data_IF_287045089626
#
_entry.id   IF_287045089626
#
_cell.length_a   1.000
_cell.length_b   1.000
_cell.length_c   1.000
_cell.angle_alpha   90.00
_cell.angle_beta   90.00
_cell.angle_gamma   90.00
#
_symmetry.space_group_name_H-M   'P 1'
#
loop_
_entity.id
_entity.type
_entity.pdbx_description
1 polymer ?
#
# COMPACT_ATOMS: atom_id res chain seq x y z
N UNK A 1 24.38 30.53 31.63
CA UNK A 1 23.47 31.09 31.16
C UNK A 1 22.00 30.58 30.72
N UNK A 2 20.88 30.55 31.12
CA UNK A 2 19.85 29.62 31.40
C UNK A 2 19.41 29.23 29.67
N UNK A 3 19.87 27.83 29.14
CA UNK A 3 19.14 27.81 28.46
C UNK A 3 18.23 28.25 26.95
N UNK A 4 18.84 28.92 25.85
CA UNK A 4 17.70 29.21 24.85
C UNK A 4 16.77 28.11 24.50
N UNK A 5 15.51 29.05 24.35
CA UNK A 5 14.29 28.18 24.09
C UNK A 5 14.40 26.51 23.44
N UNK A 6 14.56 25.57 24.52
CA UNK A 6 15.11 23.97 24.53
C UNK A 6 14.03 23.60 24.26
N UNK A 7 13.67 22.28 23.63
CA UNK A 7 12.65 21.50 23.62
C UNK A 7 11.68 21.27 25.19
N UNK A 8 12.28 21.53 26.03
CA UNK A 8 12.35 21.86 27.63
C UNK A 8 11.27 22.70 27.48
N UNK A 9 11.50 23.82 27.05
CA UNK A 9 10.55 25.13 27.42
C UNK A 9 9.09 24.86 26.55
N UNK A 10 9.27 24.26 25.15
CA UNK A 10 8.11 24.20 24.65
C UNK A 10 7.23 22.68 24.99
N UNK A 11 8.04 21.70 25.83
CA UNK A 11 7.32 21.13 26.60
C UNK A 11 6.60 21.29 27.72
N UNK A 12 7.09 22.30 28.23
CA UNK A 12 6.31 22.87 29.35
C UNK A 12 5.35 23.79 29.07
N UNK A 13 4.90 24.66 27.58
CA UNK A 13 4.39 24.96 27.22
C UNK A 13 2.78 24.38 26.84
N UNK A 14 3.44 23.05 26.38
CA UNK A 14 2.49 22.40 25.99
C UNK A 14 1.98 21.95 27.10
N UNK A 15 2.35 21.22 28.22
CA UNK A 15 2.01 20.84 29.33
C UNK A 15 0.46 22.25 30.31
N UNK A 16 1.17 23.06 29.73
CA UNK A 16 0.52 24.57 29.84
C UNK A 16 -1.23 24.13 28.98
N UNK A 17 -0.54 23.95 27.63
CA UNK A 17 -2.15 24.33 26.84
C UNK A 17 -2.67 22.88 27.38
N UNK A 18 -2.43 21.76 27.63
CA UNK A 18 -3.38 20.15 27.78
C UNK A 18 -4.16 20.77 29.46
N UNK A 19 -3.48 21.10 30.23
CA UNK A 19 -4.57 21.08 31.02
C UNK A 19 -5.35 22.25 30.92
N UNK A 20 -5.07 23.39 30.14
CA UNK A 20 -6.19 24.46 29.91
C UNK A 20 -7.18 23.75 28.82
N UNK A 21 -6.71 23.15 27.37
CA UNK A 21 -7.46 22.86 26.70
C UNK A 21 -8.21 21.06 26.70
N UNK A 22 -7.19 20.34 27.70
CA UNK A 22 -7.31 19.25 28.17
C UNK A 22 -6.39 18.32 27.12
N UNK A 23 -5.97 17.26 26.99
CA UNK A 23 -5.35 16.03 26.39
C UNK A 23 -5.73 15.87 25.43
N UNK A 24 -7.31 15.34 25.18
CA UNK A 24 -8.22 15.19 23.94
C UNK A 24 -8.24 16.08 23.08
N UNK A 25 -8.24 17.21 23.40
CA UNK A 25 -8.63 18.40 22.02
C UNK A 25 -7.80 18.97 21.13
N UNK A 26 -6.39 19.31 21.87
CA UNK A 26 -5.27 19.08 21.01
C UNK A 26 -5.16 18.59 19.56
N UNK A 27 -5.47 16.65 19.40
CA UNK A 27 -5.00 16.27 18.40
C UNK A 27 -6.51 16.17 17.78
N UNK A 28 -7.40 16.22 18.72
CA UNK A 28 -8.93 16.47 17.58
C UNK A 28 -9.11 17.55 17.12
N UNK A 29 -8.58 18.87 17.18
CA UNK A 29 -8.31 19.84 16.54
C UNK A 29 -7.14 19.69 15.38
N UNK A 30 -6.26 19.01 15.80
CA UNK A 30 -4.93 18.89 14.86
C UNK A 30 -5.43 17.55 13.81
N UNK A 31 -6.73 16.97 14.02
CA UNK A 31 -6.60 15.89 13.09
C UNK A 31 -7.73 16.75 12.04
N UNK A 32 -8.41 17.85 12.57
CA UNK A 32 -9.55 18.18 11.35
C UNK A 32 -8.61 19.44 10.69
N UNK A 33 -8.06 20.62 11.68
CA UNK A 33 -6.72 20.91 10.47
C UNK A 33 -5.75 20.70 9.29
N UNK A 34 -5.54 19.40 9.96
CA UNK A 34 -4.57 18.45 9.42
C UNK A 34 -4.98 17.83 7.88
N UNK A 35 -6.35 17.78 8.14
CA UNK A 35 -7.12 16.97 6.98
C UNK A 35 -7.17 18.21 5.95
N UNK A 36 -8.12 19.67 6.48
CA UNK A 36 -8.24 20.09 5.80
C UNK A 36 -6.81 20.71 4.94
N UNK A 37 -5.63 20.95 5.58
CA UNK A 37 -4.67 21.36 5.29
C UNK A 37 -3.93 20.54 4.24
N UNK A 38 -4.37 19.54 4.10
CA UNK A 38 -3.76 17.68 3.52
C UNK A 38 -4.69 18.82 2.16
N UNK A 39 -6.05 18.79 2.46
CA UNK A 39 -6.84 18.79 0.91
C UNK A 39 -6.27 19.98 0.53
N UNK A 40 -6.07 21.20 0.93
CA UNK A 40 -5.63 22.42 0.66
C UNK A 40 -4.30 22.38 -0.40
N UNK A 41 -3.34 22.03 0.58
CA UNK A 41 -2.25 21.24 -0.28
C UNK A 41 -2.07 20.29 -1.56
N UNK A 42 -2.95 19.50 -1.60
CA UNK A 42 -3.06 18.61 -2.68
C UNK A 42 -4.03 19.16 -3.70
N UNK A 43 -4.70 20.04 -3.44
CA UNK A 43 -5.80 21.27 -4.53
C UNK A 43 -4.55 22.13 -5.23
N UNK A 44 -3.80 22.38 -4.09
CA UNK A 44 -2.86 23.56 -4.65
C UNK A 44 -1.47 22.91 -5.73
N UNK A 45 -1.25 21.56 -5.40
CA UNK A 45 0.05 21.00 -5.71
C UNK A 45 -0.71 20.27 -6.86
N UNK A 46 -1.90 20.39 -7.45
CA UNK A 46 -2.59 19.33 -8.28
C UNK A 46 -2.59 18.11 -8.71
N UNK A 47 -2.31 17.46 -7.37
CA UNK A 47 -2.34 15.54 -7.43
C UNK A 47 -3.96 15.70 -7.31
N UNK A 48 -4.47 15.15 -8.29
CA UNK A 48 -5.76 14.81 -8.31
C UNK A 48 -5.59 13.06 -7.45
N UNK A 49 -6.74 13.13 -6.80
CA UNK A 49 -6.28 11.79 -6.14
C UNK A 49 -7.20 10.36 -6.59
N UNK A 50 -6.01 9.97 -7.62
CA UNK A 50 -6.50 8.43 -8.32
C UNK A 50 -5.43 7.51 -7.41
N UNK A 51 -5.04 7.39 -6.65
CA UNK A 51 -4.69 6.47 -5.11
C UNK A 51 -4.90 6.16 -4.40
N UNK A 52 -6.24 5.32 -5.10
CA UNK A 52 -7.00 4.77 -3.62
C UNK A 52 -5.96 3.62 -2.62
N UNK A 53 -5.91 3.94 -1.35
CA UNK A 53 -5.14 2.34 -0.45
C UNK A 53 -6.29 1.58 -0.57
N UNK A 54 -6.22 1.02 -1.93
CA UNK A 54 -6.73 -0.80 -1.61
C UNK A 54 -6.09 -1.56 -0.89
N UNK A 55 -5.14 -0.76 0.34
CA UNK A 55 -4.42 -2.22 1.14
C UNK A 55 -4.66 -2.39 2.34
N UNK A 56 -6.00 -1.41 2.75
CA UNK A 56 -6.52 -1.85 4.16
C UNK A 56 -7.43 -3.28 4.50
N UNK A 57 -7.65 -3.97 3.20
CA UNK A 57 -8.62 -5.18 3.44
C UNK A 57 -8.24 -6.10 3.35
N UNK A 58 -7.04 -6.26 3.38
CA UNK A 58 -5.94 -7.56 3.30
C UNK A 58 -5.46 -8.20 4.53
N UNK A 59 -6.11 -7.55 5.56
CA UNK A 59 -5.59 -8.22 7.23
C UNK A 59 -6.13 -9.01 8.24
N UNK A 60 -7.48 -9.29 7.18
CA UNK A 60 -8.38 -10.04 7.62
C UNK A 60 -8.95 -11.55 7.63
N UNK A 61 -8.40 -11.65 6.15
CA UNK A 61 -8.98 -13.00 5.23
C UNK A 61 -7.37 -13.17 4.73
N UNK A 62 -6.46 -14.03 5.45
CA UNK A 62 -5.24 -14.95 4.52
C UNK A 62 -6.31 -16.04 4.69
N UNK A 63 -6.10 -16.99 3.39
CA UNK A 63 -6.29 -18.11 3.74
C UNK A 63 -5.41 -18.68 4.03
N UNK A 64 -5.14 -20.05 4.94
CA UNK A 64 -4.21 -20.53 5.26
C UNK A 64 -3.38 -21.62 4.25
N UNK A 65 -2.19 -20.75 4.22
CA UNK A 65 -1.53 -21.58 3.17
C UNK A 65 -1.39 -23.32 3.32
N UNK A 66 -2.58 -23.73 2.65
CA UNK A 66 -2.70 -24.99 2.08
C UNK A 66 -0.97 -25.30 1.17
N UNK A 67 -0.23 -25.94 1.99
CA UNK A 67 1.21 -26.56 1.14
C UNK A 67 1.18 -27.09 0.17
N UNK A 68 1.89 -27.18 -1.03
CA UNK A 68 2.08 -27.55 -2.44
C UNK A 68 2.19 -29.57 -2.27
N UNK A 69 1.13 -29.89 -2.12
CA UNK A 69 1.51 -31.62 -2.55
C UNK A 69 0.62 -32.14 -3.43
N UNK A 70 0.70 -32.58 -4.84
CA UNK A 70 1.85 -33.17 -5.08
C UNK A 70 2.08 -33.42 -6.64
N UNK A 71 2.65 -33.17 -7.44
CA UNK A 71 2.20 -32.57 -9.11
C UNK A 71 2.12 -34.40 -10.05
N UNK A 72 0.82 -34.24 -9.85
CA UNK A 72 0.18 -35.76 -10.58
C UNK A 72 0.76 -35.16 -12.20
N UNK A 73 1.63 -35.21 -12.64
CA UNK A 73 1.86 -35.50 -13.80
C UNK A 73 1.13 -36.24 -15.22
N UNK A 74 -0.55 -35.36 -15.38
CA UNK A 74 -1.12 -36.31 -16.55
C UNK A 74 -0.04 -36.31 -17.62
N UNK A 75 0.57 -37.69 -18.25
CA UNK A 75 0.62 -38.10 -19.37
C UNK A 75 -0.28 -37.31 -20.13
N UNK A 76 -0.02 -36.72 -21.25
CA UNK A 76 -0.33 -36.31 -21.79
C UNK A 76 -0.17 -36.68 -23.53
N UNK A 77 -0.43 -38.00 -23.78
CA UNK A 77 0.24 -38.27 -25.15
C UNK A 77 -0.03 -37.48 -26.11
N UNK A 78 1.00 -37.49 -26.99
CA UNK A 78 1.43 -36.61 -28.01
C UNK A 78 0.34 -36.39 -29.09
N UNK A 79 -0.54 -35.96 -29.77
CA UNK A 79 -1.33 -36.18 -31.30
C UNK A 79 -0.37 -36.54 -32.29
N UNK A 80 -1.10 -37.92 -32.94
CA UNK A 80 0.09 -38.14 -34.18
C UNK A 80 -0.16 -36.92 -35.53
N UNK A 81 1.29 -36.54 -35.35
CA UNK A 81 1.15 -35.60 -36.76
C UNK A 81 1.63 -36.52 -38.01
N UNK A 82 0.11 -36.86 -38.64
CA UNK A 82 -0.14 -36.88 -39.68
C UNK A 82 0.10 -36.09 -40.86
N UNK A 83 0.75 -36.25 -41.78
CA UNK A 83 1.22 -35.98 -43.42
C UNK A 83 1.07 -34.76 -43.27
N UNK A 84 1.63 -33.91 -43.76
CA UNK A 84 1.54 -32.44 -44.96
C UNK A 84 2.89 -32.85 -45.62
N UNK A 85 2.43 -33.77 -47.06
CA UNK A 85 3.40 -32.70 -48.16
C UNK A 85 4.12 -32.26 -48.41
N UNK A 86 5.48 -32.62 -48.62
CA UNK A 86 6.81 -32.22 -49.45
C UNK A 86 6.58 -33.25 -50.36
N UNK A 87 6.69 -33.37 -51.33
CA UNK A 87 7.23 -34.02 -52.70
C UNK A 87 8.08 -32.78 -52.80
N UNK A 88 9.51 -33.19 -52.81
CA UNK A 88 10.79 -32.21 -52.92
C UNK A 88 11.93 -33.34 -53.31
N UNK A 89 12.13 -33.55 -54.66
CA UNK A 89 13.74 -33.99 -54.97
C UNK A 89 13.59 -35.69 -55.35
N UNK A 90 12.97 -35.64 -56.63
CA UNK A 90 13.83 -36.49 -57.92
C UNK A 90 15.50 -36.10 -57.81
N UNK A 91 15.74 -37.19 -57.18
CA UNK A 91 17.09 -37.71 -57.46
C UNK A 91 17.02 -39.47 -57.36
N UNK A 92 17.04 -39.92 -59.37
CA UNK A 92 17.03 -41.22 -59.74
C UNK A 92 15.45 -41.51 -60.27
#
# INVERSE_FOLDING_TARGET
MPFGIGVTEMVILLIVLLVFFGPKRLPEMGRSLGKGMREFKDSISGKDDDDEPVHKRYATELPPAEQPADPEYVDVEPPERDRVTRERDTIT
#
